data_IF_275606903394
#
_entry.id   IF_275606903394
#
_cell.length_a   1.000
_cell.length_b   1.000
_cell.length_c   1.000
_cell.angle_alpha   90.00
_cell.angle_beta   90.00
_cell.angle_gamma   90.00
#
_symmetry.space_group_name_H-M   'P 1'
#
loop_
_entity.id
_entity.type
_entity.pdbx_description
1 polymer ?
#
# COMPACT_ATOMS: atom_id res chain seq x y z
N UNK A 1 2.03 31.10 -1.08
CA UNK A 1 2.01 30.09 0.12
C UNK A 1 2.64 28.69 -0.50
N UNK A 2 3.50 27.95 -0.04
CA UNK A 2 3.52 26.85 -0.04
C UNK A 2 1.92 25.80 0.35
N UNK A 3 2.04 25.13 -0.82
CA UNK A 3 0.94 23.83 -0.91
C UNK A 3 1.08 22.68 -0.34
N UNK A 4 0.63 21.85 1.18
CA UNK A 4 1.46 21.40 1.72
C UNK A 4 0.83 19.74 0.76
N UNK A 5 1.21 18.62 1.08
CA UNK A 5 0.78 17.36 0.58
C UNK A 5 1.18 16.44 1.13
N UNK A 6 0.19 15.29 0.42
CA UNK A 6 0.36 13.84 1.55
C UNK A 6 0.38 13.26 0.10
N UNK A 7 1.78 12.51 0.60
CA UNK A 7 1.87 11.48 0.08
C UNK A 7 1.93 9.90 0.51
N UNK A 8 1.09 9.00 -0.48
CA UNK A 8 1.54 7.53 -0.50
C UNK A 8 2.44 7.02 -1.02
N UNK A 9 2.93 6.12 -0.83
CA UNK A 9 4.73 6.16 -1.08
C UNK A 9 4.41 4.78 -1.47
N UNK A 10 4.09 4.35 -2.30
CA UNK A 10 3.29 2.55 -2.60
C UNK A 10 4.73 2.00 -3.41
N UNK A 11 4.26 0.56 -3.25
CA UNK A 11 5.65 -0.01 -3.94
C UNK A 11 5.09 -0.29 -5.60
N UNK A 12 3.57 0.03 -5.63
CA UNK A 12 3.79 -0.09 -7.00
C UNK A 12 3.41 1.77 -7.97
N UNK A 13 2.98 2.39 -7.33
CA UNK A 13 2.31 3.66 -7.61
C UNK A 13 2.99 4.56 -6.66
N UNK A 14 3.72 6.11 -6.87
CA UNK A 14 3.39 7.18 -5.70
C UNK A 14 2.24 8.15 -5.82
N UNK A 15 1.51 8.21 -4.96
CA UNK A 15 0.41 9.08 -5.46
C UNK A 15 0.30 10.14 -4.42
N UNK A 16 0.42 11.72 -4.80
CA UNK A 16 0.70 12.76 -3.74
C UNK A 16 -0.74 13.73 -4.72
N UNK A 17 -1.42 13.79 -2.92
CA UNK A 17 -2.23 14.72 -2.94
C UNK A 17 -1.85 15.87 -2.55
N UNK A 18 -2.53 17.13 -3.12
CA UNK A 18 -2.17 18.77 -2.68
C UNK A 18 -2.93 19.41 -1.99
N UNK A 19 -3.25 19.92 -1.17
CA UNK A 19 -4.28 20.96 -0.59
C UNK A 19 -5.10 21.64 -1.27
N UNK A 20 -6.32 21.63 -1.39
CA UNK A 20 -6.93 22.30 -1.87
C UNK A 20 -7.08 21.88 -3.58
N UNK A 21 -6.80 20.91 -4.28
CA UNK A 21 -6.45 20.28 -5.81
C UNK A 21 -6.51 19.15 -5.89
N UNK A 22 -6.55 18.03 -4.49
CA UNK A 22 -6.83 16.67 -4.21
C UNK A 22 -5.58 15.58 -4.99
N UNK A 23 -5.90 14.72 -5.91
CA UNK A 23 -4.78 13.82 -6.12
C UNK A 23 -4.24 14.78 -7.64
N UNK A 24 -2.96 15.27 -7.16
CA UNK A 24 -2.33 15.98 -8.27
C UNK A 24 -1.06 15.24 -9.04
N UNK A 25 -1.00 13.96 -8.23
CA UNK A 25 -0.32 12.89 -8.85
C UNK A 25 -0.62 11.68 -8.72
N UNK A 26 -0.49 10.71 -9.83
CA UNK A 26 -0.07 9.10 -9.80
C UNK A 26 0.60 8.51 -11.04
N UNK A 27 2.07 7.87 -10.71
CA UNK A 27 3.24 7.85 -10.79
C UNK A 27 3.45 6.25 -10.83
N UNK A 28 3.96 5.12 -11.91
CA UNK A 28 4.45 4.31 -11.17
C UNK A 28 6.33 4.42 -10.31
N UNK A 29 6.28 3.48 -9.61
CA UNK A 29 7.46 3.29 -8.54
C UNK A 29 8.29 3.42 -9.27
N UNK A 30 8.92 4.13 -10.24
CA UNK A 30 10.29 3.22 -11.34
C UNK A 30 11.14 3.99 -11.14
N UNK A 31 12.22 3.69 -11.60
CA UNK A 31 13.03 4.64 -12.07
C UNK A 31 14.51 3.43 -13.19
N UNK A 32 14.77 4.30 -14.49
CA UNK A 32 15.47 4.20 -15.35
C UNK A 32 16.72 4.59 -15.08
N UNK A 33 17.95 4.13 -14.84
CA UNK A 33 19.09 4.49 -14.85
C UNK A 33 20.47 3.73 -15.50
N UNK A 34 21.12 4.92 -16.61
CA UNK A 34 21.79 4.58 -17.07
C UNK A 34 23.20 3.50 -16.24
N UNK A 35 23.82 2.39 -16.65
CA UNK A 35 24.11 1.32 -15.97
C UNK A 35 25.87 1.60 -16.34
N UNK A 36 26.18 2.59 -17.08
CA UNK A 36 27.67 3.16 -17.38
C UNK A 36 27.96 4.26 -16.10
N UNK A 37 26.94 5.33 -16.27
CA UNK A 37 27.02 7.00 -15.49
C UNK A 37 26.35 7.06 -13.64
N UNK A 38 25.21 5.84 -14.03
CA UNK A 38 24.59 5.88 -12.70
C UNK A 38 23.68 6.68 -12.40
N UNK A 39 23.42 7.46 -13.69
CA UNK A 39 22.21 8.56 -13.96
C UNK A 39 20.71 7.89 -13.93
N UNK A 40 20.27 8.98 -13.64
CA UNK A 40 18.65 8.39 -13.73
C UNK A 40 18.16 9.24 -14.97
N UNK A 41 17.62 8.01 -16.00
CA UNK A 41 17.29 8.83 -17.40
C UNK A 41 15.88 8.96 -17.81
N UNK A 42 15.02 8.51 -16.11
CA UNK A 42 13.81 8.60 -16.42
C UNK A 42 12.87 8.01 -14.98
N UNK A 43 11.75 8.78 -15.33
CA UNK A 43 11.04 8.15 -13.63
C UNK A 43 9.44 8.15 -14.02
N UNK A 44 8.98 7.34 -13.36
CA UNK A 44 7.18 7.27 -13.17
C UNK A 44 7.13 6.49 -14.50
N UNK A 45 6.29 6.74 -15.28
CA UNK A 45 5.13 6.58 -16.63
C UNK A 45 6.16 6.09 -17.44
N UNK A 46 7.79 7.15 -17.78
CA UNK A 46 8.31 7.17 -18.78
C UNK A 46 9.28 5.99 -18.51
N UNK A 47 10.06 5.56 -17.25
CA UNK A 47 10.30 4.86 -16.65
C UNK A 47 10.10 3.53 -17.01
N UNK A 48 8.70 3.35 -16.64
CA UNK A 48 8.00 2.13 -17.04
C UNK A 48 7.99 1.20 -18.18
N UNK A 49 7.90 2.08 -18.79
CA UNK A 49 8.02 1.85 -20.65
C UNK A 49 9.12 0.85 -21.23
N UNK A 50 10.11 0.94 -20.61
CA UNK A 50 11.21 0.49 -20.17
C UNK A 50 11.37 -1.24 -19.61
N UNK A 51 10.69 -1.51 -18.88
CA UNK A 51 10.25 -2.83 -18.35
C UNK A 51 10.27 -3.52 -19.22
N UNK A 52 10.76 -4.47 -18.88
CA UNK A 52 11.09 -5.87 -19.96
C UNK A 52 11.32 -5.62 -21.62
N UNK A 53 11.99 -4.64 -21.92
CA UNK A 53 12.22 -3.73 -23.25
C UNK A 53 13.57 -3.40 -23.25
N UNK A 54 14.48 -2.78 -22.24
CA UNK A 54 15.74 -2.26 -21.79
C UNK A 54 16.73 -3.03 -22.22
N UNK A 55 17.90 -2.19 -22.85
CA UNK A 55 19.08 -2.63 -23.59
C UNK A 55 20.15 -2.87 -22.07
N UNK A 56 21.22 -3.63 -22.51
CA UNK A 56 21.94 -3.92 -21.41
C UNK A 56 22.98 -2.57 -20.81
N UNK A 57 22.30 -1.28 -21.18
CA UNK A 57 23.06 -0.13 -20.63
C UNK A 57 22.27 0.72 -19.93
N UNK A 58 20.62 0.22 -19.75
CA UNK A 58 19.74 0.80 -18.99
C UNK A 58 19.21 -0.40 -18.27
N UNK A 59 19.18 -0.19 -16.81
CA UNK A 59 18.82 -0.30 -15.29
C UNK A 59 17.44 -0.14 -15.16
N UNK A 60 16.44 -0.80 -15.25
CA UNK A 60 15.24 -0.47 -14.69
C UNK A 60 14.94 -0.72 -13.34
N UNK A 61 14.79 0.20 -12.47
CA UNK A 61 14.71 0.00 -10.83
C UNK A 61 12.89 0.03 -10.03
N UNK A 62 12.50 -0.63 -9.26
CA UNK A 62 11.48 0.09 -8.61
C UNK A 62 12.09 -0.18 -6.93
N UNK A 63 12.41 1.14 -6.72
CA UNK A 63 12.98 1.65 -5.27
C UNK A 63 12.31 1.44 -4.23
N UNK A 64 11.37 1.19 -4.12
CA UNK A 64 10.13 0.96 -3.09
C UNK A 64 10.19 -0.92 -3.17
N UNK A 65 10.04 -1.76 -2.12
CA UNK A 65 9.99 -2.87 -2.08
C UNK A 65 9.08 -3.65 -0.78
N UNK A 66 7.76 -4.41 -1.10
CA UNK A 66 7.22 -4.63 0.36
C UNK A 66 6.93 -3.72 1.39
N UNK A 67 6.52 -2.38 0.60
CA UNK A 67 6.36 -1.13 1.51
C UNK A 67 7.17 -0.11 2.26
N UNK A 68 8.46 -0.31 1.67
CA UNK A 68 10.14 0.17 2.17
C UNK A 68 11.15 0.59 0.97
N UNK A 69 11.41 1.62 1.44
CA UNK A 69 13.06 1.95 0.79
C UNK A 69 14.04 1.07 0.31
N UNK A 70 14.20 0.28 -0.17
CA UNK A 70 14.88 -1.07 -1.19
C UNK A 70 16.19 -0.34 -1.85
N UNK A 71 15.70 1.29 -2.43
CA UNK A 71 16.86 2.32 -3.19
C UNK A 71 16.56 3.36 -2.88
N UNK A 72 17.31 3.83 -1.49
CA UNK A 72 17.07 5.32 -1.02
C UNK A 72 17.74 6.05 -2.41
N UNK A 73 18.67 6.29 -3.33
CA UNK A 73 19.32 7.30 -4.28
C UNK A 73 17.93 7.22 -4.77
N UNK A 74 17.18 6.49 -5.38
CA UNK A 74 16.52 6.23 -6.60
C UNK A 74 14.78 6.44 -6.01
N UNK A 75 14.54 6.67 -5.00
CA UNK A 75 13.88 7.44 -3.87
C UNK A 75 13.71 8.63 -4.03
N UNK A 76 14.96 8.71 -3.89
CA UNK A 76 15.22 10.63 -3.32
C UNK A 76 14.65 11.34 -4.98
N UNK A 77 15.65 10.96 -5.72
CA UNK A 77 15.67 10.84 -7.32
C UNK A 77 13.93 11.25 -7.22
N UNK A 78 13.12 10.56 -7.08
CA UNK A 78 12.14 9.87 -7.56
C UNK A 78 11.12 10.90 -7.55
N UNK A 79 10.84 11.37 -5.78
CA UNK A 79 10.50 12.52 -4.78
C UNK A 79 10.64 13.37 -5.12
N UNK A 80 11.84 13.53 -5.34
CA UNK A 80 12.22 14.99 -5.35
C UNK A 80 11.84 15.27 -7.05
N UNK A 81 12.28 14.89 -8.02
CA UNK A 81 11.51 15.23 -9.14
C UNK A 81 9.72 15.26 -9.70
N UNK A 82 8.94 14.44 -8.89
CA UNK A 82 7.69 14.19 -8.22
C UNK A 82 7.08 15.96 -7.70
N UNK A 83 7.78 16.09 -6.68
CA UNK A 83 7.44 16.94 -5.86
C UNK A 83 7.68 18.47 -6.58
N UNK A 84 8.75 18.15 -7.24
CA UNK A 84 9.13 19.58 -8.13
C UNK A 84 8.10 19.68 -9.50
N UNK A 85 7.45 18.96 -9.92
CA UNK A 85 6.85 18.60 -10.85
C UNK A 85 5.16 19.20 -10.77
N UNK A 86 5.39 19.41 -9.72
CA UNK A 86 3.71 19.90 -8.85
C UNK A 86 3.81 21.44 -8.54
N UNK A 87 4.83 21.80 -8.88
CA UNK A 87 5.44 23.00 -8.49
C UNK A 87 4.36 23.90 -6.87
N UNK A 88 4.83 22.66 -5.95
CA UNK A 88 3.64 23.33 -4.75
C UNK A 88 4.87 24.39 -3.69
N UNK A 89 5.62 24.34 -3.69
CA UNK A 89 6.78 25.16 -3.51
C UNK A 89 6.84 26.58 -3.30
N UNK A 90 6.09 27.11 -2.77
CA UNK A 90 6.23 28.72 -2.87
C UNK A 90 7.69 29.57 -2.83
N UNK A 91 7.25 30.94 -3.11
CA UNK A 91 8.83 31.54 -3.16
C UNK A 91 9.02 32.06 -2.03
N UNK A 92 9.08 31.66 -0.62
CA UNK A 92 9.56 31.78 0.37
C UNK A 92 9.30 30.82 1.41
N UNK A 93 8.38 29.90 1.25
CA UNK A 93 8.00 28.69 1.69
C UNK A 93 8.15 27.52 1.08
N UNK A 94 8.10 26.51 2.01
CA UNK A 94 7.81 24.97 1.70
C UNK A 94 7.00 24.39 2.28
N UNK A 95 6.70 23.04 1.73
CA UNK A 95 5.53 22.39 1.44
C UNK A 95 5.68 21.85 3.85
N UNK A 96 4.73 21.17 4.05
CA UNK A 96 4.84 20.12 5.09
C UNK A 96 4.28 19.09 3.88
N UNK A 97 4.89 18.21 4.99
CA UNK A 97 4.46 16.44 4.12
C UNK A 97 3.94 15.67 4.89
N UNK A 98 3.14 14.75 4.75
CA UNK A 98 2.55 13.59 5.42
C UNK A 98 2.87 12.49 4.39
N UNK A 99 3.77 11.50 4.89
CA UNK A 99 3.99 10.11 4.33
C UNK A 99 3.10 9.43 5.06
N UNK A 100 2.29 8.15 4.19
CA UNK A 100 1.91 6.91 4.84
C UNK A 100 2.99 5.56 5.00
N UNK A 101 2.92 5.04 5.88
CA UNK A 101 3.83 3.46 6.04
C UNK A 101 3.35 2.54 6.83
N UNK A 102 3.38 1.44 6.25
CA UNK A 102 3.50 -0.10 7.03
C UNK A 102 3.32 0.12 8.51
N UNK A 103 2.57 -0.51 9.36
CA UNK A 103 2.42 -0.61 10.62
C UNK A 103 3.87 -1.80 11.34
N UNK A 104 4.55 -2.28 10.44
CA UNK A 104 5.74 -3.18 11.04
C UNK A 104 6.76 -2.85 10.54
N UNK A 105 7.42 -1.22 9.99
CA UNK A 105 8.35 -0.33 9.59
C UNK A 105 9.33 -0.30 10.71
N UNK A 106 10.48 -0.82 10.50
CA UNK A 106 11.57 -0.53 11.47
C UNK A 106 11.76 1.21 11.51
N UNK A 107 12.75 1.58 12.90
CA UNK A 107 13.21 2.60 12.74
C UNK A 107 14.15 3.34 11.54
N UNK A 108 14.85 2.26 11.03
CA UNK A 108 15.99 2.78 9.99
C UNK A 108 14.89 3.13 8.55
N UNK A 109 13.94 2.32 8.18
CA UNK A 109 13.07 2.05 7.07
C UNK A 109 12.41 3.32 7.57
N UNK A 110 11.66 3.58 8.85
CA UNK A 110 11.19 5.30 8.99
C UNK A 110 11.92 6.29 8.99
N UNK A 111 13.29 6.23 9.09
CA UNK A 111 13.79 7.33 9.34
C UNK A 111 14.13 7.98 7.91
N UNK A 112 14.64 6.80 6.55
CA UNK A 112 14.61 6.69 5.32
C UNK A 112 13.76 7.42 5.11
N UNK A 113 12.24 7.16 4.85
CA UNK A 113 11.25 7.61 4.49
C UNK A 113 11.31 9.17 4.71
N UNK A 114 11.17 9.61 6.30
CA UNK A 114 11.57 10.80 6.16
C UNK A 114 12.54 11.76 5.58
N UNK A 115 13.75 11.04 5.64
CA UNK A 115 14.79 11.59 4.90
C UNK A 115 14.48 12.41 3.54
N UNK A 116 13.87 10.98 2.86
CA UNK A 116 14.19 10.90 1.32
C UNK A 116 12.64 12.37 1.39
N UNK A 117 11.69 12.14 1.85
CA UNK A 117 10.76 13.14 1.99
C UNK A 117 11.32 15.00 2.04
N UNK A 118 12.03 14.89 3.59
CA UNK A 118 12.58 16.24 3.66
C UNK A 118 13.79 16.22 2.41
N UNK A 119 14.48 15.86 1.68
CA UNK A 119 15.11 15.98 0.33
C UNK A 119 14.47 16.18 -0.61
N UNK A 120 13.38 15.79 -0.57
CA UNK A 120 12.30 15.72 -1.96
C UNK A 120 11.86 17.96 -1.58
N UNK A 121 11.72 18.25 -0.65
CA UNK A 121 12.03 19.88 -0.07
C UNK A 121 10.84 20.02 0.93
N UNK A 122 10.33 19.02 1.22
CA UNK A 122 9.32 19.14 2.90
C UNK A 122 10.16 20.32 4.38
N UNK A 123 9.18 21.16 4.36
CA UNK A 123 9.65 21.47 5.76
C UNK A 123 9.64 20.87 7.13
N UNK A 124 8.09 20.11 7.03
CA UNK A 124 8.18 19.18 7.95
C UNK A 124 7.52 18.20 8.12
N UNK A 125 7.53 17.30 8.32
CA UNK A 125 7.93 15.90 7.43
C UNK A 125 7.10 15.19 8.60
N UNK A 126 5.85 14.56 8.40
CA UNK A 126 4.60 13.64 9.59
C UNK A 126 4.86 12.00 9.07
N UNK A 127 4.85 11.03 9.88
CA UNK A 127 4.58 9.97 9.34
C UNK A 127 3.66 9.20 9.83
N UNK A 128 2.58 8.66 9.40
CA UNK A 128 1.63 8.53 9.55
C UNK A 128 1.13 6.98 9.49
N UNK A 129 0.46 5.86 10.15
CA UNK A 129 0.17 4.37 9.38
C UNK A 129 -0.57 4.38 8.43
N UNK A 130 -0.55 3.27 7.17
CA UNK A 130 -1.16 3.33 6.06
C UNK A 130 -2.73 2.76 6.57
N UNK A 131 -2.78 1.99 7.28
CA UNK A 131 -4.51 1.22 7.22
C UNK A 131 -5.15 2.69 8.29
N UNK A 132 -4.38 3.46 9.38
CA UNK A 132 -5.32 4.64 9.81
C UNK A 132 -5.37 5.68 8.51
N UNK A 133 -4.68 5.99 7.81
CA UNK A 133 -4.73 6.79 6.53
C UNK A 133 -5.47 6.70 5.96
N UNK A 134 -5.47 5.05 5.40
CA UNK A 134 -6.82 4.48 4.65
C UNK A 134 -8.25 4.64 4.87
N UNK A 135 -8.13 4.44 6.05
CA UNK A 135 -9.69 4.14 6.90
C UNK A 135 -9.94 5.91 7.12
N UNK A 136 -9.28 7.09 7.13
CA UNK A 136 -9.79 8.53 7.09
C UNK A 136 -10.03 8.51 5.71
N UNK A 137 -9.36 8.20 4.55
CA UNK A 137 -9.44 8.48 3.07
C UNK A 137 -10.61 7.99 2.72
N UNK A 138 -10.78 6.64 3.09
CA UNK A 138 -12.33 6.12 3.11
C UNK A 138 -13.51 6.38 3.30
N UNK A 139 -12.98 7.66 4.29
CA UNK A 139 -14.96 8.74 4.93
C UNK A 139 -14.75 8.12 6.55
N UNK A 140 -14.31 7.08 6.94
CA UNK A 140 -14.29 6.42 8.27
C UNK A 140 -13.92 7.14 9.13
N UNK A 141 -14.62 7.65 10.24
CA UNK A 141 -14.34 8.24 11.53
C UNK A 141 -13.80 7.46 12.39
N UNK A 142 -12.51 7.79 12.31
CA UNK A 142 -11.91 6.93 13.23
C UNK A 142 -12.05 7.52 15.07
N UNK A 143 -12.07 8.40 14.97
CA UNK A 143 -12.01 9.21 16.09
C UNK A 143 -12.85 8.86 16.97
N UNK A 144 -14.00 8.26 16.71
CA UNK A 144 -15.49 7.48 17.84
C UNK A 144 -15.01 6.35 18.41
N UNK A 145 -15.37 6.24 19.55
CA UNK A 145 -14.89 5.10 20.09
C UNK A 145 -15.79 3.74 19.78
N UNK A 146 -16.14 3.75 18.37
CA UNK A 146 -16.53 2.72 17.84
C UNK A 146 -15.76 1.58 16.82
N UNK A 147 -16.10 0.70 17.07
CA UNK A 147 -14.68 -0.39 16.48
C UNK A 147 -14.62 -0.13 14.71
N UNK A 148 -14.24 0.04 14.14
CA UNK A 148 -13.91 0.11 12.63
C UNK A 148 -12.27 -1.06 11.88
N UNK A 149 -13.06 -1.70 11.54
CA UNK A 149 -11.41 -2.43 10.20
C UNK A 149 -11.53 -2.23 9.14
N UNK A 150 -10.19 -2.03 8.51
CA UNK A 150 -10.00 -2.09 7.61
C UNK A 150 -9.04 -2.95 7.04
N UNK A 151 -8.96 -2.72 5.67
CA UNK A 151 -7.99 -4.01 5.09
C UNK A 151 -7.70 -3.47 4.06
N UNK A 152 -6.61 -2.67 3.72
CA UNK A 152 -5.54 -1.91 2.59
C UNK A 152 -4.80 -2.92 1.98
N UNK A 153 -4.70 -3.52 0.96
CA UNK A 153 -4.44 -4.21 -0.38
C UNK A 153 -3.57 -3.96 -1.34
N UNK A 154 -2.45 -3.10 -0.99
CA UNK A 154 -1.78 -2.22 -2.03
C UNK A 154 -1.01 -3.24 -3.21
N UNK A 155 0.05 -2.55 -3.31
CA UNK A 155 1.13 -3.76 -4.59
C UNK A 155 1.88 -4.11 -3.56
N UNK A 156 2.93 -4.15 -2.57
CA UNK A 156 3.81 -4.75 -2.06
C UNK A 156 3.06 -4.84 -0.56
N UNK A 157 2.33 -4.58 0.14
CA UNK A 157 1.81 -4.80 1.16
C UNK A 157 0.16 -4.97 1.45
N UNK A 158 -0.45 -5.69 2.32
CA UNK A 158 -1.50 -6.20 3.10
C UNK A 158 -1.23 -5.43 4.18
N UNK A 159 -2.40 -4.55 4.45
CA UNK A 159 -2.36 -3.76 5.77
C UNK A 159 -3.77 -4.01 6.89
N UNK A 160 -3.52 -4.54 7.36
CA UNK A 160 -5.33 -4.95 8.32
C UNK A 160 -4.96 -4.00 9.54
N UNK A 161 -5.97 -3.64 9.94
CA UNK A 161 -6.18 -2.50 10.85
C UNK A 161 -7.50 -2.57 12.27
N UNK A 162 -7.73 -3.06 12.83
CA UNK A 162 -8.83 -2.22 14.02
C UNK A 162 -8.39 -0.71 14.79
N UNK A 163 -9.44 -0.18 14.35
CA UNK A 163 -9.37 1.41 15.12
C UNK A 163 -10.63 1.28 15.64
N UNK A 164 -10.27 2.28 17.08
CA UNK A 164 -11.21 2.93 17.71
C UNK A 164 -10.85 4.15 18.47
N UNK A 165 -11.03 5.26 18.76
CA UNK A 165 -11.13 6.69 19.46
C UNK A 165 -9.36 7.18 18.71
N UNK A 166 -9.63 7.41 17.73
CA UNK A 166 -8.44 7.91 17.08
C UNK A 166 -6.86 7.16 17.06
N UNK A 167 -6.55 5.70 17.37
CA UNK A 167 -5.84 4.87 17.36
C UNK A 167 -6.22 3.41 16.59
N UNK A 168 -5.03 2.88 16.48
CA UNK A 168 -5.08 1.53 15.78
C UNK A 168 -4.74 0.51 17.46
N UNK A 169 -6.19 -0.13 17.85
CA UNK A 169 -6.24 -0.94 18.55
C UNK A 169 -5.15 -2.16 18.47
N UNK A 170 -5.59 -3.00 17.02
CA UNK A 170 -4.47 -4.56 17.09
C UNK A 170 -4.05 -4.06 15.32
N UNK A 171 -3.70 -4.34 14.64
CA UNK A 171 -2.81 -4.60 13.27
C UNK A 171 -2.29 -5.35 13.31
N UNK A 172 -1.88 -5.87 11.63
CA UNK A 172 -1.12 -6.54 11.00
C UNK A 172 -0.93 -6.14 9.35
N UNK A 173 0.70 -6.58 9.41
CA UNK A 173 1.27 -5.93 7.78
C UNK A 173 1.76 -7.23 7.02
N UNK A 174 1.19 -7.69 6.23
CA UNK A 174 1.80 -8.93 5.14
C UNK A 174 2.76 -7.90 4.19
N UNK A 175 3.63 -8.48 4.01
CA UNK A 175 4.54 -8.43 2.91
C UNK A 175 4.08 -9.40 1.61
N UNK A 176 2.72 -9.30 1.04
CA UNK A 176 1.92 -10.27 0.32
C UNK A 176 0.84 -9.15 -0.34
N UNK A 177 1.08 -9.08 -1.45
CA UNK A 177 -0.19 -7.90 -2.08
C UNK A 177 -0.01 -8.41 -3.15
N UNK A 178 -0.39 -6.64 -4.20
CA UNK A 178 -0.67 -7.35 -5.25
C UNK A 178 0.42 -7.52 -6.93
N UNK A 179 1.64 -7.36 -5.73
CA UNK A 179 2.96 -7.55 -6.88
C UNK A 179 3.31 -9.66 -6.63
N UNK A 180 3.00 -9.62 -5.26
CA UNK A 180 3.06 -11.30 -4.93
C UNK A 180 2.05 -11.99 -5.79
N UNK A 181 0.52 -11.79 -5.98
CA UNK A 181 -0.26 -12.37 -6.61
C UNK A 181 0.02 -12.32 -8.13
N UNK A 182 0.90 -11.34 -8.73
CA UNK A 182 1.62 -10.94 -10.55
C UNK A 182 2.57 -11.90 -10.37
N UNK A 183 3.46 -12.19 -9.38
CA UNK A 183 4.12 -13.37 -9.52
C UNK A 183 3.93 -14.81 -9.30
N UNK A 184 2.77 -15.03 -8.67
CA UNK A 184 1.85 -16.62 -8.52
C UNK A 184 1.46 -16.60 -9.93
N UNK A 185 1.00 -15.47 -10.65
CA UNK A 185 0.34 -15.63 -11.58
C UNK A 185 1.09 -16.21 -13.16
N UNK A 186 2.70 -15.78 -12.98
CA UNK A 186 4.00 -15.59 -13.87
C UNK A 186 4.20 -17.53 -13.34
N UNK A 187 4.36 -17.55 -12.29
CA UNK A 187 4.64 -19.06 -11.53
C UNK A 187 4.25 -20.12 -12.37
N UNK A 188 2.90 -19.53 -11.83
CA UNK A 188 1.64 -20.64 -12.26
C UNK A 188 1.85 -21.54 -13.82
N UNK A 189 1.47 -20.03 -14.63
CA UNK A 189 1.33 -20.10 -16.44
C UNK A 189 3.10 -20.89 -17.40
N UNK A 190 3.75 -20.74 -15.68
CA UNK A 190 5.47 -21.34 -16.44
C UNK A 190 5.08 -22.85 -16.09
N UNK A 191 4.72 -23.37 -14.55
CA UNK A 191 4.35 -24.48 -14.45
C UNK A 191 3.19 -25.54 -15.42
N UNK A 192 2.03 -24.73 -15.75
CA UNK A 192 1.04 -25.43 -16.26
C UNK A 192 0.83 -25.54 -17.64
N UNK A 193 1.07 -24.17 -18.01
CA UNK A 193 0.96 -23.86 -19.80
C UNK A 193 2.50 -23.94 -20.25
N UNK A 194 3.50 -23.89 -19.67
CA UNK A 194 5.05 -23.84 -19.92
C UNK A 194 4.90 -22.80 -20.92
N UNK A 195 4.64 -21.76 -20.46
CA UNK A 195 4.84 -20.49 -21.25
C UNK A 195 5.60 -19.36 -20.33
N UNK A 196 6.50 -18.68 -20.62
CA UNK A 196 7.10 -17.31 -20.00
C UNK A 196 6.39 -16.16 -20.36
N UNK A 197 5.69 -15.51 -19.21
CA UNK A 197 5.61 -14.26 -19.54
C UNK A 197 5.77 -13.20 -18.78
N UNK A 198 6.33 -11.65 -18.93
CA UNK A 198 6.38 -10.70 -17.86
C UNK A 198 5.44 -9.92 -17.24
N UNK A 199 6.18 -9.06 -16.78
CA UNK A 199 5.38 -8.66 -15.25
C UNK A 199 4.43 -7.83 -15.83
N UNK A 200 4.34 -6.94 -16.62
CA UNK A 200 3.26 -5.90 -17.41
C UNK A 200 2.17 -6.76 -17.93
N UNK A 201 2.79 -8.12 -18.66
CA UNK A 201 1.67 -8.92 -18.63
C UNK A 201 0.96 -9.91 -17.49
N UNK A 202 1.25 -10.32 -16.80
CA UNK A 202 0.77 -10.89 -15.76
C UNK A 202 0.26 -9.64 -14.76
N UNK A 203 0.55 -8.43 -14.75
CA UNK A 203 -0.45 -7.57 -14.11
C UNK A 203 -1.39 -7.17 -14.86
N UNK A 204 -1.52 -7.35 -16.17
CA UNK A 204 -2.90 -6.93 -17.49
C UNK A 204 -3.64 -8.77 -17.12
N UNK A 205 -3.40 -9.15 -17.10
CA UNK A 205 -3.99 -10.93 -16.36
C UNK A 205 -4.84 -10.68 -15.30
N UNK A 206 -4.22 -10.62 -14.24
CA UNK A 206 -4.54 -10.49 -12.86
C UNK A 206 -5.90 -9.05 -13.11
N UNK A 207 -5.65 -7.93 -13.65
CA UNK A 207 -6.42 -6.52 -13.65
C UNK A 207 -7.96 -7.48 -14.57
N UNK A 208 -7.51 -7.96 -15.97
CA UNK A 208 -8.26 -8.55 -17.15
C UNK A 208 -9.54 -9.36 -16.83
N UNK A 209 -8.72 -10.72 -16.15
CA UNK A 209 -9.55 -11.87 -16.15
C UNK A 209 -8.79 -12.41 -14.25
N UNK A 210 -8.30 -11.79 -13.63
CA UNK A 210 -8.36 -11.98 -11.76
C UNK A 210 -9.68 -12.45 -11.30
N UNK A 211 -9.59 -13.85 -10.96
CA UNK A 211 -10.71 -14.05 -9.65
C UNK A 211 -10.20 -14.34 -8.31
N UNK A 212 -10.47 -13.89 -7.52
CA UNK A 212 -10.43 -14.50 -5.51
C UNK A 212 -11.25 -15.76 -5.50
N UNK A 213 -12.29 -16.13 -6.60
CA UNK A 213 -13.25 -17.77 -6.06
C UNK A 213 -13.27 -18.08 -7.39
N UNK A 214 -13.56 -19.28 -7.11
CA UNK A 214 -14.26 -20.44 -8.47
C UNK A 214 -15.25 -20.09 -9.08
N UNK A 215 -15.46 -19.50 -10.11
CA UNK A 215 -16.77 -19.09 -10.49
C UNK A 215 -17.22 -20.46 -12.31
N UNK A 216 -18.36 -20.13 -12.56
CA UNK A 216 -19.02 -20.75 -13.37
C UNK A 216 -19.21 -20.48 -14.52
N UNK A 217 -19.11 -19.20 -14.70
CA UNK A 217 -19.07 -18.24 -16.18
C UNK A 217 -17.51 -17.56 -16.31
N UNK A 218 -16.32 -18.40 -16.10
CA UNK A 218 -15.27 -17.62 -16.03
C UNK A 218 -15.21 -16.71 -17.29
N UNK A 219 -13.74 -15.74 -17.18
CA UNK A 219 -13.82 -14.60 -18.40
C UNK A 219 -12.56 -15.61 -19.16
N UNK A 220 -12.30 -15.75 -20.66
CA UNK A 220 -11.50 -16.24 -21.31
C UNK A 220 -10.57 -15.01 -21.67
N UNK A 221 -9.24 -15.20 -21.86
CA UNK A 221 -8.27 -13.95 -22.52
C UNK A 221 -7.02 -15.11 -22.57
N UNK A 222 -6.91 -15.27 -24.01
CA UNK A 222 -5.65 -15.08 -24.84
C UNK A 222 -4.29 -14.58 -24.64
N UNK A 223 -3.51 -14.97 -24.19
CA UNK A 223 -1.96 -14.40 -23.62
C UNK A 223 -1.00 -14.64 -24.84
N UNK A 224 0.29 -14.28 -25.28
CA UNK A 224 1.31 -14.34 -25.56
C UNK A 224 2.31 -14.13 -24.93
N UNK A 225 3.85 -15.71 -24.86
CA UNK A 225 4.76 -15.59 -24.78
C UNK A 225 5.84 -16.17 -24.61
N UNK A 226 6.66 -16.67 -24.21
CA UNK A 226 7.95 -17.98 -25.11
C UNK A 226 7.49 -19.13 -24.40
N UNK A 227 7.62 -20.19 -25.59
CA UNK A 227 7.53 -21.80 -25.07
C UNK A 227 8.37 -22.10 -24.46
N UNK A 228 8.47 -22.66 -23.16
CA UNK A 228 9.88 -23.52 -22.15
C UNK A 228 9.53 -24.79 -22.45
N UNK A 229 8.72 -25.50 -23.34
CA UNK A 229 8.90 -26.86 -23.72
C UNK A 229 9.42 -26.98 -24.88
N UNK A 230 10.03 -26.10 -25.66
CA UNK A 230 11.04 -26.48 -26.78
C UNK A 230 12.47 -26.54 -26.20
N UNK A 231 12.46 -28.38 -26.46
CA UNK A 231 13.96 -28.60 -25.66
C UNK A 231 15.00 -28.79 -26.77
N UNK A 232 15.01 -27.77 -27.61
CA UNK A 232 16.01 -27.14 -29.03
C UNK A 232 16.57 -26.05 -28.59
N UNK A 233 15.66 -25.05 -28.27
CA UNK A 233 16.29 -23.87 -28.90
C UNK A 233 16.33 -22.70 -27.76
N UNK A 234 17.65 -22.22 -27.22
CA UNK A 234 18.00 -21.34 -26.51
C UNK A 234 17.10 -20.10 -25.42
N UNK A 235 16.40 -19.89 -26.74
CA UNK A 235 15.32 -18.78 -26.76
C UNK A 235 14.10 -19.44 -27.07
N UNK A 236 13.29 -19.67 -25.82
CA UNK A 236 11.97 -20.41 -26.17
C UNK A 236 10.90 -19.53 -27.72
N UNK A 237 10.54 -20.38 -28.32
CA UNK A 237 9.32 -19.81 -29.80
C UNK A 237 8.10 -18.68 -28.83
N UNK A 238 7.73 -18.26 -29.85
CA UNK A 238 6.36 -17.13 -29.31
C UNK A 238 5.38 -18.47 -29.46
N UNK A 239 4.93 -18.38 -28.09
CA UNK A 239 3.76 -19.30 -27.92
C UNK A 239 2.61 -18.36 -27.69
N UNK A 240 0.89 -19.10 -27.80
CA UNK A 240 0.14 -18.39 -27.74
C UNK A 240 -0.96 -19.64 -26.71
N UNK A 241 -1.35 -19.16 -25.61
CA UNK A 241 -2.36 -19.76 -24.77
C UNK A 241 -3.73 -19.24 -24.95
N UNK A 242 -4.38 -20.01 -24.40
CA UNK A 242 -5.81 -19.58 -23.78
C UNK A 242 -5.78 -20.09 -22.05
N UNK A 243 -6.46 -18.67 -21.37
CA UNK A 243 -6.28 -19.35 -19.82
C UNK A 243 -8.12 -18.66 -19.57
N UNK A 244 -8.33 -18.80 -18.12
CA UNK A 244 -9.42 -18.49 -17.63
C UNK A 244 -9.67 -17.88 -16.28
N UNK A 245 -10.76 -17.32 -16.00
CA UNK A 245 -10.70 -16.72 -14.57
C UNK A 245 -10.46 -17.85 -13.80
N UNK A 246 -10.71 -19.24 -13.87
CA UNK A 246 -10.55 -19.80 -12.68
C UNK A 246 -8.87 -20.64 -12.61
N UNK A 247 -8.09 -20.74 -13.68
CA UNK A 247 -6.88 -20.91 -13.68
C UNK A 247 -5.92 -19.52 -13.12
N UNK A 248 -6.45 -18.13 -12.95
CA UNK A 248 -5.89 -17.00 -12.57
C UNK A 248 -6.35 -17.31 -10.93
N UNK A 249 -7.21 -17.91 -10.23
CA UNK A 249 -7.75 -18.12 -9.26
C UNK A 249 -7.37 -18.95 -8.56
N UNK A 250 -6.69 -20.44 -9.18
CA UNK A 250 -6.30 -21.38 -8.81
C UNK A 250 -4.03 -20.58 -8.67
N UNK A 251 -3.76 -19.70 -9.01
CA UNK A 251 -2.63 -19.45 -9.52
C UNK A 251 -2.25 -18.31 -8.33
N UNK A 252 -3.43 -17.92 -7.31
CA UNK A 252 -3.45 -16.89 -6.94
C UNK A 252 -4.12 -17.04 -5.25
N UNK A 253 -4.70 -18.33 -5.17
CA UNK A 253 -5.62 -18.93 -3.95
C UNK A 253 -4.41 -19.13 -2.85
N UNK A 254 -3.19 -19.37 -2.73
CA UNK A 254 -2.26 -19.63 -1.41
C UNK A 254 -1.93 -18.23 -0.67
N UNK A 255 -1.70 -17.00 -2.03
CA UNK A 255 -1.74 -15.39 -1.80
C UNK A 255 -3.03 -15.34 -0.65
N UNK A 256 -4.53 -14.91 -1.21
CA UNK A 256 -5.39 -14.92 -0.87
C UNK A 256 -5.56 -15.57 0.16
N UNK A 257 -5.50 -17.01 0.74
CA UNK A 257 -5.85 -17.37 1.93
C UNK A 257 -5.32 -17.06 3.17
N UNK A 258 -3.89 -16.31 2.79
CA UNK A 258 -2.86 -15.90 3.90
C UNK A 258 -3.30 -14.61 4.22
N UNK A 259 -4.14 -13.91 3.29
CA UNK A 259 -4.38 -12.16 3.46
C UNK A 259 -5.88 -12.39 4.36
N UNK A 260 -6.69 -13.41 4.24
CA UNK A 260 -7.92 -14.07 4.62
C UNK A 260 -7.63 -14.30 6.10
N UNK A 261 -6.22 -15.39 6.18
CA UNK A 261 -6.16 -15.91 7.68
C UNK A 261 -5.88 -14.79 8.38
N UNK A 262 -5.28 -13.85 8.40
CA UNK A 262 -4.43 -12.92 8.79
C UNK A 262 -5.94 -11.90 9.47
N UNK A 263 -7.09 -11.73 8.41
CA UNK A 263 -7.80 -11.22 8.70
C UNK A 263 -8.71 -12.23 9.89
N UNK A 264 -8.95 -13.12 9.31
CA UNK A 264 -9.25 -14.59 10.94
C UNK A 264 -8.40 -13.78 11.86
N UNK A 265 -7.29 -13.96 11.98
CA UNK A 265 -6.56 -13.51 13.53
C UNK A 265 -7.09 -12.92 14.13
N UNK A 266 -7.12 -11.22 13.06
CA UNK A 266 -7.24 -9.90 13.99
C UNK A 266 -8.78 -9.93 14.75
N UNK A 267 -9.27 -10.36 13.63
CA UNK A 267 -11.01 -10.25 14.57
C UNK A 267 -11.05 -11.16 15.67
N UNK A 268 -10.24 -12.79 15.70
CA UNK A 268 -9.86 -13.42 16.77
C UNK A 268 -9.50 -12.54 17.80
N UNK A 269 -8.48 -11.84 17.92
CA UNK A 269 -7.67 -11.18 18.71
C UNK A 269 -8.47 -9.52 19.56
N UNK A 270 -9.66 -9.10 18.95
CA UNK A 270 -10.29 -8.07 19.18
C UNK A 270 -11.43 -8.07 20.41
N UNK A 271 -11.53 -7.24 21.28
CA UNK A 271 -12.56 -7.72 22.36
C UNK A 271 -13.90 -7.32 21.73
N UNK A 272 -14.99 -8.14 22.43
CA UNK A 272 -16.18 -8.84 22.01
C UNK A 272 -16.91 -7.18 21.92
N UNK A 273 -16.79 -6.19 22.43
CA UNK A 273 -17.73 -4.82 21.73
C UNK A 273 -17.30 -4.48 20.34
N UNK A 274 -15.77 -4.40 20.14
CA UNK A 274 -15.19 -3.93 19.11
C UNK A 274 -15.59 -4.86 17.70
N UNK A 275 -16.09 -6.14 18.19
CA UNK A 275 -16.49 -7.55 17.19
C UNK A 275 -17.60 -7.13 16.49
N UNK A 276 -18.56 -6.58 17.50
CA UNK A 276 -19.90 -6.66 17.52
C UNK A 276 -20.13 -5.22 16.44
N UNK A 277 -19.15 -4.01 16.83
CA UNK A 277 -19.43 -2.83 16.02
C UNK A 277 -18.94 -3.06 14.15
N UNK A 278 -17.93 -4.04 13.99
CA UNK A 278 -17.41 -4.93 13.01
C UNK A 278 -18.39 -5.67 12.15
N UNK A 279 -19.24 -6.15 13.21
CA UNK A 279 -20.46 -7.54 12.79
C UNK A 279 -21.90 -6.06 11.99
N UNK A 280 -21.86 -5.09 12.74
CA UNK A 280 -22.65 -3.83 11.80
C UNK A 280 -22.38 -3.35 11.25
N UNK A 281 -20.88 -2.74 10.95
CA UNK A 281 -21.05 -1.68 10.29
C UNK A 281 -19.66 -2.22 8.96
N UNK A 282 -19.62 -3.57 8.92
CA UNK A 282 -18.79 -3.99 7.96
C UNK A 282 -17.10 -3.98 8.40
N UNK A 283 -16.17 -4.38 7.41
CA UNK A 283 -15.11 -4.18 6.83
C UNK A 283 -14.69 -3.04 6.18
N UNK A 284 -13.94 -2.09 5.87
CA UNK A 284 -13.65 -1.42 4.84
C UNK A 284 -12.53 -1.78 4.00
N UNK A 285 -12.61 -2.28 2.70
CA UNK A 285 -11.46 -2.64 1.71
C UNK A 285 -11.96 -1.67 0.95
N UNK A 286 -9.84 -1.47 0.77
CA UNK A 286 -9.25 -0.21 0.17
C UNK A 286 -7.82 -1.16 -0.50
N UNK A 287 -7.10 -0.48 -1.20
CA UNK A 287 -6.25 -0.11 -1.85
C UNK A 287 -6.50 -0.56 -3.74
N UNK A 288 -4.83 -0.99 -4.31
CA UNK A 288 -5.54 -1.04 -5.59
C UNK A 288 -5.99 -3.25 -5.80
N UNK A 289 -5.50 -3.60 -4.19
CA UNK A 289 -6.05 -5.40 -4.52
C UNK A 289 -7.34 -5.43 -4.26
N UNK A 290 -8.24 -4.11 -3.18
CA UNK A 290 -9.76 -4.09 -3.78
C UNK A 290 -10.45 -4.20 -4.85
N UNK A 291 -9.70 -4.25 -5.66
CA UNK A 291 -10.48 -3.96 -7.56
C UNK A 291 -9.93 -5.39 -8.00
N UNK A 292 -9.61 -6.42 -7.36
CA UNK A 292 -9.44 -7.65 -7.87
C UNK A 292 -10.55 -8.84 -8.13
N UNK A 293 -10.93 -9.12 -9.37
CA UNK A 293 -11.89 -9.78 -9.57
C UNK A 293 -13.35 -8.89 -9.85
N UNK A 294 -13.17 -7.68 -9.66
CA UNK A 294 -14.25 -7.14 -10.44
C UNK A 294 -14.86 -7.12 -11.45
N UNK A 295 -14.48 -7.44 -12.47
CA UNK A 295 -14.78 -7.71 -13.69
C UNK A 295 -15.22 -9.18 -13.91
N UNK A 296 -15.01 -10.07 -13.39
CA UNK A 296 -15.66 -11.08 -13.16
C UNK A 296 -16.73 -11.48 -12.16
N UNK A 297 -18.24 -11.81 -12.84
CA UNK A 297 -19.10 -11.72 -12.06
C UNK A 297 -19.09 -12.93 -10.61
N UNK A 298 -19.02 -12.44 -9.88
CA UNK A 298 -18.91 -13.26 -8.75
C UNK A 298 -17.32 -13.46 -8.01
N UNK A 299 -16.73 -13.07 -8.44
CA UNK A 299 -14.63 -13.18 -8.44
C UNK A 299 -13.99 -12.09 -7.48
N UNK A 300 -14.96 -11.38 -7.07
CA UNK A 300 -14.30 -9.82 -6.10
C UNK A 300 -13.50 -10.87 -5.23
N UNK A 301 -12.77 -9.89 -4.70
CA UNK A 301 -12.22 -9.83 -3.35
C UNK A 301 -13.04 -9.80 -2.41
N UNK A 302 -14.35 -8.85 -2.01
CA UNK A 302 -14.70 -8.99 -1.19
C UNK A 302 -15.42 -9.65 -0.89
N UNK A 303 -16.02 -10.40 -2.04
CA UNK A 303 -17.24 -11.63 -2.02
C UNK A 303 -16.32 -12.77 -1.08
N UNK A 304 -15.22 -13.16 -1.70
CA UNK A 304 -14.19 -14.03 -0.81
C UNK A 304 -13.94 -13.57 0.78
N UNK A 305 -13.84 -12.39 0.89
CA UNK A 305 -13.48 -11.95 2.77
C UNK A 305 -14.63 -12.09 2.89
N UNK A 306 -16.43 -11.28 2.26
CA UNK A 306 -17.10 -12.10 3.20
C UNK A 306 -17.28 -13.22 3.24
N UNK A 307 -17.25 -13.90 2.40
CA UNK A 307 -17.87 -15.50 2.52
C UNK A 307 -16.88 -15.86 3.79
N UNK A 308 -15.59 -15.84 3.79
CA UNK A 308 -14.78 -16.21 5.04
C UNK A 308 -14.70 -15.47 6.16
N UNK A 309 -15.23 -14.54 6.17
CA UNK A 309 -15.19 -13.81 7.77
C UNK A 309 -16.72 -13.48 8.35
N UNK A 310 -17.18 -14.22 7.53
CA UNK A 310 -18.88 -13.64 7.99
C UNK A 310 -19.85 -12.43 8.43
N UNK A 311 -18.51 -11.36 8.15
CA UNK A 311 -19.04 -10.40 7.71
C UNK A 311 -19.00 -8.85 7.20
N UNK A 312 -19.83 -8.39 6.70
CA UNK A 312 -20.03 -7.21 5.63
C UNK A 312 -18.74 -6.70 4.95
N UNK A 313 -18.17 -6.80 3.80
CA UNK A 313 -17.22 -6.18 3.46
C UNK A 313 -17.55 -5.52 2.25
N UNK A 314 -17.36 -3.60 2.73
CA UNK A 314 -17.49 -2.68 1.35
C UNK A 314 -15.90 -2.66 1.31
N UNK A 315 -16.44 -2.26 -0.28
CA UNK A 315 -15.37 -1.71 -1.30
C UNK A 315 -15.08 -0.27 -0.94
N UNK A 316 -14.31 0.86 -0.93
CA UNK A 316 -14.55 1.90 -0.70
C UNK A 316 -14.93 2.24 -1.93
N UNK A 317 -15.12 4.41 -2.35
CA UNK A 317 -15.39 4.88 -3.28
C UNK A 317 -14.67 5.17 -4.47
N UNK A 318 -13.09 4.93 -3.18
CA UNK A 318 -11.81 5.52 -4.61
C UNK A 318 -11.00 4.59 -3.50
N UNK A 319 -10.83 3.45 -4.16
CA UNK A 319 -9.77 2.49 -3.43
C UNK A 319 -8.44 2.46 -3.28
N UNK A 320 -8.13 3.11 -4.71
CA UNK A 320 -6.57 3.72 -5.05
C UNK A 320 -6.09 4.88 -4.66
N UNK A 321 -7.06 6.08 -4.09
CA UNK A 321 -7.10 7.13 -3.60
C UNK A 321 -6.35 7.77 -2.32
N UNK A 322 -7.66 6.71 -1.37
CA UNK A 322 -7.71 6.28 0.18
C UNK A 322 -6.78 7.04 0.76
N UNK A 323 -5.38 6.25 0.30
CA UNK A 323 -3.99 6.52 1.37
C UNK A 323 -3.85 8.02 1.33
N UNK A 324 -3.51 8.77 -0.27
CA UNK A 324 -3.28 9.87 -0.21
C UNK A 324 -3.89 11.16 0.04
N UNK A 325 -5.46 10.82 -0.01
CA UNK A 325 -6.06 11.14 0.29
C UNK A 325 -6.23 11.54 2.02
N UNK A 326 -6.31 10.52 2.94
CA UNK A 326 -6.26 10.11 4.05
C UNK A 326 -5.16 11.26 4.48
N UNK A 327 -4.10 11.10 4.12
CA UNK A 327 -3.32 12.05 4.56
C UNK A 327 -2.82 13.35 4.57
N UNK A 328 -3.67 13.50 3.03
CA UNK A 328 -3.84 15.42 2.97
C UNK A 328 -5.11 15.80 4.30
N UNK A 329 -5.96 14.48 4.63
CA UNK A 329 -6.96 15.22 5.70
C UNK A 329 -6.11 14.94 6.61
N UNK A 330 -5.30 14.21 7.13
CA UNK A 330 -4.86 14.16 8.63
C UNK A 330 -3.92 15.86 8.85
N UNK A 331 -3.37 15.48 7.71
CA UNK A 331 -2.27 16.77 7.33
C UNK A 331 -2.98 18.29 7.59
N UNK A 332 -4.22 18.41 7.33
CA UNK A 332 -5.32 19.54 8.12
C UNK A 332 -5.37 19.56 9.32
N UNK A 333 -6.05 18.35 9.58
CA UNK A 333 -6.29 18.42 11.20
C UNK A 333 -5.00 18.86 11.91
N UNK A 334 -3.93 18.29 11.75
CA UNK A 334 -2.42 18.29 12.09
C UNK A 334 -2.21 19.69 12.54
N UNK A 335 -2.73 20.62 11.26
CA UNK A 335 -2.19 22.18 11.60
C UNK A 335 -3.23 22.55 12.28
N UNK A 336 -4.37 21.93 12.38
CA UNK A 336 -5.81 22.43 13.14
C UNK A 336 -5.63 22.66 14.88
N UNK A 337 -5.20 21.52 15.08
CA UNK A 337 -4.91 21.20 16.33
C UNK A 337 -3.27 21.60 17.00
N UNK A 338 -2.33 22.08 15.90
CA UNK A 338 -1.80 23.11 16.50
C UNK A 338 -1.96 24.20 16.96
N UNK A 339 -3.15 24.80 16.67
CA UNK A 339 -3.91 25.81 17.41
C UNK A 339 -4.33 25.86 19.27
N UNK A 340 -4.97 24.65 18.97
CA UNK A 340 -5.19 23.63 20.22
C UNK A 340 -4.28 22.89 21.20
N UNK A 341 -3.60 22.90 21.08
CA UNK A 341 -2.82 21.91 22.22
C UNK A 341 -3.43 20.48 22.85
N UNK A 342 -3.49 19.25 22.15
CA UNK A 342 -3.32 18.43 22.71
C UNK A 342 -3.84 17.19 21.67
N UNK A 343 -3.32 15.74 21.07
CA UNK A 343 -3.80 15.21 20.56
C UNK A 343 -4.19 14.69 19.30
N UNK A 344 -3.31 14.26 18.39
CA UNK A 344 -2.92 13.95 17.06
C UNK A 344 -1.96 13.72 16.79
N UNK A 345 -1.08 13.25 16.42
CA UNK A 345 0.13 13.24 15.09
C UNK A 345 0.80 11.39 15.88
N UNK A 346 0.91 10.82 15.23
CA UNK A 346 1.72 9.50 14.64
C UNK A 346 3.28 9.90 14.84
N UNK A 347 3.68 9.01 14.75
CA UNK A 347 5.05 8.63 15.27
C UNK A 347 5.98 9.55 14.33
N UNK A 348 6.01 10.81 14.64
CA UNK A 348 7.19 11.57 13.32
C UNK A 348 7.45 13.15 14.93
N UNK A 349 6.34 13.26 15.71
CA UNK A 349 6.72 14.30 16.47
C UNK A 349 7.20 14.55 17.80
N UNK A 350 8.17 14.94 17.86
CA UNK A 350 9.83 14.98 19.02
C UNK A 350 8.60 15.54 20.40
N UNK A 351 7.85 16.07 20.11
CA UNK A 351 6.84 16.73 21.36
C UNK A 351 5.98 15.21 21.76
N UNK A 352 5.33 14.55 21.26
CA UNK A 352 4.74 12.89 21.35
C UNK A 352 6.04 11.93 22.03
N UNK A 353 6.96 11.54 21.28
CA UNK A 353 7.93 11.12 22.07
C UNK A 353 7.86 11.46 23.82
N UNK A 354 8.39 12.83 23.92
CA UNK A 354 8.20 13.15 24.76
C UNK A 354 7.19 12.90 26.03
N UNK A 355 6.20 12.86 25.78
CA UNK A 355 5.17 12.89 26.31
C UNK A 355 4.39 11.03 26.54
N UNK A 356 4.87 10.01 25.35
CA UNK A 356 5.03 9.08 25.40
C UNK A 356 6.08 8.67 26.62
N UNK A 357 7.54 9.02 26.50
CA UNK A 357 8.19 9.03 27.29
C UNK A 357 8.23 9.22 29.37
N UNK A 358 7.28 10.64 29.37
CA UNK A 358 6.71 10.71 30.31
C UNK A 358 5.60 9.88 30.91
N UNK A 359 4.96 9.42 30.27
CA UNK A 359 3.69 8.74 30.63
C UNK A 359 4.43 7.37 30.95
N UNK A 360 5.20 6.83 30.11
CA UNK A 360 5.60 5.49 30.88
C UNK A 360 6.37 5.68 31.61
N UNK A 361 7.13 6.68 31.99
CA UNK A 361 7.91 6.54 33.46
C UNK A 361 6.72 6.87 34.84
N UNK A 362 5.96 7.82 34.43
CA UNK A 362 4.68 7.52 35.39
C UNK A 362 3.93 6.43 35.75
N UNK A 363 3.71 5.57 35.09
CA UNK A 363 3.04 4.21 34.97
C UNK A 363 4.13 3.00 35.73
N UNK A 364 5.58 3.37 35.09
CA UNK A 364 6.29 2.54 35.81
C UNK A 364 6.90 3.04 37.44
N UNK A 365 6.56 4.14 37.79
CA UNK A 365 6.62 4.98 39.14
C UNK A 365 5.86 4.53 39.96
N UNK A 366 4.63 4.53 39.42
CA UNK A 366 3.24 3.78 40.09
C UNK A 366 2.94 2.66 40.08
N UNK A 367 3.82 1.61 39.65
CA UNK A 367 3.78 0.32 39.86
C UNK A 367 5.04 0.32 40.55
N UNK A 368 5.66 0.69 40.70
CA UNK A 368 6.91 0.86 42.05
C UNK A 368 6.42 1.22 43.12
N UNK A 369 5.21 2.03 43.37
CA UNK A 369 4.77 2.75 44.59
C UNK A 369 3.59 1.48 45.76
N UNK A 370 2.90 1.09 44.29
CA UNK A 370 2.25 0.39 44.61
C UNK A 370 2.76 -0.96 45.02
N UNK A 371 4.04 -1.31 44.89
CA UNK A 371 5.10 -2.82 45.42
C UNK A 371 5.75 -2.79 46.74
N UNK A 372 5.77 -1.39 47.09
CA UNK A 372 6.71 -0.66 48.60
C UNK A 372 5.15 -0.69 49.27
N UNK A 373 4.06 -0.42 49.09
CA UNK A 373 2.91 -0.68 50.22
C UNK A 373 1.93 -2.11 50.52
N UNK A 374 2.47 -3.25 50.30
CA UNK A 374 1.77 -4.89 50.59
C UNK A 374 3.11 -5.21 50.99
#
# INVERSE_FOLDING_TARGET
MAKDIGIDLGTANVLIYVEGQGIALNEPSVVAIDVKTDKVLAIGSDAYKWIDRGNQDIRVVRPLKDGVISDFDATEAMLTTFVNQLRVKGWMSRPNIMVCAPTNITEIERKAIIQAAQSAGGTNVYLEYEPKVAAVGAGLDIFDFVGSMVIDIGGGTSDIAVLSGGDIVTSRSLRMAGDQLTQDIIRYLRLQFGILIGMPMAERIKQDVGSSLQVTNPIEMTIRGQDLNDANSVKGLPKQVTIDSNDIEEAMHATLNTIVRSAKEILGEIQPGLAGDIIDRGIMLTGGGALLGSKVKGGGIDSLLQQELHVPVNISESPLDNVAKGAGTLLEYAKRERHNSHQILGIGNPSYKKKLDQETQIESNNIHINKVEN
#
